data_IF_188763546161
#
_entry.id   IF_188763546161
#
_cell.length_a   1.000
_cell.length_b   1.000
_cell.length_c   1.000
_cell.angle_alpha   90.00
_cell.angle_beta   90.00
_cell.angle_gamma   90.00
#
_symmetry.space_group_name_H-M   'P 1'
#
loop_
_entity.id
_entity.type
_entity.pdbx_description
1 polymer ?
#
# COMPACT_ATOMS: atom_id res chain seq x y z
N UNK A 1 9.90 -28.95 20.27
CA UNK A 1 9.44 -28.71 18.95
C UNK A 1 9.49 -27.23 18.71
N UNK A 2 10.28 -26.94 17.47
CA UNK A 2 10.68 -25.77 16.58
C UNK A 2 9.71 -25.12 16.46
N UNK A 3 9.06 -24.12 16.38
CA UNK A 3 8.15 -23.31 15.86
C UNK A 3 8.04 -23.87 14.62
N UNK A 4 8.87 -23.86 13.91
CA UNK A 4 8.45 -24.34 11.90
C UNK A 4 8.08 -24.99 12.02
N UNK A 5 8.76 -26.55 13.18
CA UNK A 5 8.10 -28.03 12.92
C UNK A 5 6.69 -27.73 13.38
N UNK A 6 6.08 -26.52 14.42
CA UNK A 6 4.74 -26.21 15.10
C UNK A 6 4.03 -26.34 13.92
N UNK A 7 4.26 -25.20 12.74
CA UNK A 7 3.93 -24.66 11.76
C UNK A 7 3.24 -25.55 10.50
N UNK A 8 4.46 -26.70 10.40
CA UNK A 8 3.88 -27.48 9.27
C UNK A 8 2.94 -28.68 10.05
N UNK A 9 2.93 -28.91 11.22
CA UNK A 9 1.94 -29.87 12.14
C UNK A 9 0.50 -29.09 12.19
N UNK A 10 0.54 -27.81 12.41
CA UNK A 10 -0.54 -27.17 12.11
C UNK A 10 -1.02 -26.64 11.20
N UNK A 11 -0.51 -26.69 9.98
CA UNK A 11 -1.10 -25.66 8.35
C UNK A 11 -2.34 -25.72 8.19
N UNK A 12 -2.90 -26.68 8.85
CA UNK A 12 -4.21 -26.68 8.76
C UNK A 12 -4.98 -25.80 9.25
N UNK A 13 -4.50 -25.59 10.11
CA UNK A 13 -5.06 -23.98 10.92
C UNK A 13 -4.87 -22.41 10.81
N UNK A 14 -3.87 -22.55 10.13
CA UNK A 14 -3.23 -21.54 9.06
C UNK A 14 -4.44 -21.41 8.49
N UNK A 15 -4.55 -22.71 7.46
CA UNK A 15 -5.84 -22.25 5.91
C UNK A 15 -7.38 -21.93 6.53
N UNK A 16 -7.53 -22.43 8.00
CA UNK A 16 -9.12 -22.13 8.26
C UNK A 16 -9.07 -20.67 8.92
N UNK A 17 -7.95 -20.36 9.75
CA UNK A 17 -8.26 -18.70 10.33
C UNK A 17 -7.90 -17.91 8.72
N UNK A 18 -7.42 -18.36 7.54
CA UNK A 18 -7.69 -17.65 6.26
C UNK A 18 -8.76 -17.32 5.69
N UNK A 19 -9.50 -18.71 6.11
CA UNK A 19 -10.63 -18.70 5.07
C UNK A 19 -12.00 -18.27 6.17
N UNK A 20 -11.59 -17.99 7.41
CA UNK A 20 -12.64 -17.04 8.41
C UNK A 20 -12.47 -15.82 7.78
N UNK A 21 -10.97 -15.58 7.71
CA UNK A 21 -10.73 -13.68 7.71
C UNK A 21 -11.14 -14.03 6.27
N UNK A 22 -11.49 -14.45 5.25
CA UNK A 22 -11.79 -14.60 3.37
C UNK A 22 -13.12 -14.31 3.82
N UNK A 23 -14.38 -14.90 4.50
CA UNK A 23 -15.40 -15.02 4.61
C UNK A 23 -15.72 -13.83 5.14
N UNK A 24 -15.02 -13.04 5.83
CA UNK A 24 -15.73 -11.63 6.24
C UNK A 24 -15.11 -10.33 5.00
N UNK A 25 -16.59 -10.15 4.31
CA UNK A 25 -15.88 -9.16 2.99
C UNK A 25 -16.05 -7.88 3.47
N UNK A 26 -14.76 -7.61 3.73
CA UNK A 26 -14.22 -6.09 3.91
C UNK A 26 -13.87 -5.19 2.93
N UNK A 27 -14.96 -5.13 1.57
CA UNK A 27 -14.56 -4.58 0.27
C UNK A 27 -14.52 -2.67 0.79
N UNK A 28 -13.94 -2.51 0.35
CA UNK A 28 -13.04 -0.74 0.49
C UNK A 28 -13.10 -0.20 -1.08
N UNK A 29 -13.97 0.70 -1.58
CA UNK A 29 -15.20 1.36 -0.47
C UNK A 29 -16.30 0.46 -1.28
N UNK A 30 -17.23 0.34 0.31
CA UNK A 30 -17.11 1.32 1.26
C UNK A 30 -16.87 1.23 2.58
N UNK A 31 -15.97 0.11 3.10
CA UNK A 31 -15.58 -0.35 3.70
C UNK A 31 -16.62 -1.16 4.91
N UNK A 32 -16.53 -2.73 4.01
CA UNK A 32 -17.74 -3.21 5.32
C UNK A 32 -17.02 -4.32 5.96
N UNK A 33 -18.07 -4.40 6.57
CA UNK A 33 -17.76 -5.67 8.29
C UNK A 33 -16.25 -5.10 8.74
N UNK A 34 -15.91 -3.76 8.59
CA UNK A 34 -14.76 -3.53 9.89
C UNK A 34 -14.38 -3.52 11.09
N UNK A 35 -15.75 -3.59 11.60
CA UNK A 35 -16.07 -3.93 12.90
C UNK A 35 -16.07 -5.30 13.42
N UNK A 36 -16.62 -6.40 12.49
CA UNK A 36 -16.52 -7.49 12.70
C UNK A 36 -15.57 -8.40 12.45
N UNK A 37 -14.74 -8.25 11.78
CA UNK A 37 -13.11 -8.53 11.37
C UNK A 37 -12.22 -7.91 12.40
N UNK A 38 -12.22 -6.72 12.76
CA UNK A 38 -10.98 -6.14 14.09
C UNK A 38 -11.55 -6.86 15.52
N UNK A 39 -13.25 -7.27 15.61
CA UNK A 39 -13.21 -7.33 16.78
C UNK A 39 -12.68 -9.08 16.74
N UNK A 40 -12.83 -9.70 15.66
CA UNK A 40 -12.02 -11.23 15.55
C UNK A 40 -10.69 -10.90 15.73
N UNK A 41 -9.94 -10.01 15.00
CA UNK A 41 -8.48 -10.12 15.08
C UNK A 41 -7.93 -9.33 16.67
N UNK A 42 -8.77 -8.98 17.04
CA UNK A 42 -8.31 -8.58 18.28
C UNK A 42 -8.11 -9.59 19.74
N UNK A 43 -9.71 -10.32 19.02
CA UNK A 43 -9.60 -11.95 19.95
C UNK A 43 -8.66 -12.63 20.01
N UNK A 44 -8.48 -12.77 18.60
CA UNK A 44 -6.93 -13.46 18.18
C UNK A 44 -5.84 -13.42 18.72
N UNK A 45 -5.57 -12.01 18.64
CA UNK A 45 -3.82 -11.60 19.24
C UNK A 45 -4.06 -11.32 20.57
N UNK A 46 -5.33 -11.22 21.05
CA UNK A 46 -5.63 -10.93 22.63
C UNK A 46 -5.07 -12.02 23.36
N UNK A 47 -5.84 -14.01 22.66
CA UNK A 47 -5.41 -15.08 23.09
C UNK A 47 -4.11 -15.99 22.62
N UNK A 48 -3.27 -14.66 21.54
CA UNK A 48 -1.44 -15.30 21.73
C UNK A 48 -0.58 -14.32 22.38
N UNK A 49 -2.06 -13.98 24.03
CA UNK A 49 -0.89 -12.97 24.70
C UNK A 49 -0.51 -11.58 24.65
N UNK A 50 -0.74 -10.96 23.26
CA UNK A 50 -0.83 -9.36 23.17
C UNK A 50 -1.56 -8.52 23.79
N UNK A 51 -1.11 -7.03 24.44
CA UNK A 51 -2.12 -6.68 24.99
C UNK A 51 -2.60 -6.00 23.64
N UNK A 52 -3.70 -5.58 24.04
CA UNK A 52 -4.50 -5.26 22.46
C UNK A 52 -5.77 -3.94 22.40
N UNK A 53 -5.58 -3.50 21.93
CA UNK A 53 -5.96 -2.15 21.42
C UNK A 53 -6.60 -1.84 20.28
N UNK A 54 -8.35 -1.74 19.88
CA UNK A 54 -8.87 -1.18 18.81
C UNK A 54 -9.43 0.28 18.52
N UNK A 55 -8.54 0.95 18.02
CA UNK A 55 -8.83 2.24 17.56
C UNK A 55 -9.54 2.64 16.75
N UNK A 56 -11.25 3.11 16.91
CA UNK A 56 -12.27 3.79 16.31
C UNK A 56 -11.69 5.05 15.99
N UNK A 57 -12.21 5.64 14.57
CA UNK A 57 -11.08 6.86 13.93
C UNK A 57 -12.31 7.43 13.97
N UNK A 58 -11.90 8.57 14.51
CA UNK A 58 -12.85 10.07 14.97
C UNK A 58 -14.08 10.20 13.94
N UNK A 59 -15.34 10.16 14.12
CA UNK A 59 -16.15 10.32 13.49
C UNK A 59 -16.12 11.92 12.35
N UNK A 60 -15.62 13.30 13.28
CA UNK A 60 -15.22 14.10 12.87
C UNK A 60 -14.31 14.28 11.32
N UNK A 61 -13.19 13.40 11.93
CA UNK A 61 -12.22 12.89 10.90
C UNK A 61 -12.83 11.81 9.70
N UNK A 62 -13.78 11.09 9.69
CA UNK A 62 -14.37 10.29 8.81
C UNK A 62 -15.01 11.38 7.95
N UNK A 63 -16.31 12.44 8.46
CA UNK A 63 -16.93 12.85 7.90
C UNK A 63 -16.09 14.09 7.10
N UNK A 64 -14.68 14.76 7.12
CA UNK A 64 -14.14 15.20 6.39
C UNK A 64 -12.93 14.63 5.44
N UNK A 65 -12.83 13.46 5.59
CA UNK A 65 -12.12 12.48 4.30
C UNK A 65 -12.74 11.27 4.10
N UNK A 66 -14.23 11.06 4.21
CA UNK A 66 -14.56 10.04 3.29
C UNK A 66 -16.17 10.59 2.60
N UNK A 67 -16.62 10.52 1.53
CA UNK A 67 -17.58 10.63 0.74
C UNK A 67 -19.03 10.67 1.51
N UNK A 68 -20.07 11.13 1.60
CA UNK A 68 -21.02 10.89 2.75
C UNK A 68 -21.78 9.57 2.40
N UNK A 69 -21.79 8.63 1.01
CA UNK A 69 -22.03 7.50 1.12
C UNK A 69 -21.27 6.38 1.84
N UNK A 70 -20.03 6.68 2.23
CA UNK A 70 -19.30 5.80 3.06
C UNK A 70 -19.40 6.08 4.70
N UNK A 71 -19.98 7.35 5.35
CA UNK A 71 -19.70 7.90 6.81
C UNK A 71 -20.65 6.83 7.73
N UNK A 72 -21.45 5.90 6.60
CA UNK A 72 -21.89 4.67 7.66
C UNK A 72 -21.25 3.25 7.66
N UNK A 73 -20.26 3.37 7.35
CA UNK A 73 -19.51 2.46 7.46
C UNK A 73 -18.28 2.79 8.41
N UNK A 74 -18.16 2.73 9.79
CA UNK A 74 -17.09 2.93 10.71
C UNK A 74 -15.65 2.32 10.34
N UNK A 75 -14.22 3.20 10.56
CA UNK A 75 -13.24 2.74 10.45
C UNK A 75 -12.25 2.36 11.79
N UNK A 76 -11.90 1.58 11.64
CA UNK A 76 -11.03 0.63 13.13
C UNK A 76 -9.53 0.46 12.76
N UNK A 77 -8.15 0.49 13.51
CA UNK A 77 -7.31 0.34 13.04
C UNK A 77 -6.76 -0.75 14.51
N UNK A 78 -6.72 -1.65 14.59
CA UNK A 78 -6.44 -2.55 15.57
C UNK A 78 -4.42 -3.17 16.15
N UNK A 79 -4.07 -3.25 17.13
CA UNK A 79 -2.73 -2.71 17.58
C UNK A 79 -2.55 -3.36 18.69
N UNK A 80 -1.89 -4.68 18.63
CA UNK A 80 -0.65 -5.34 19.75
C UNK A 80 0.15 -5.42 20.43
N UNK A 81 0.54 -5.25 21.23
CA UNK A 81 2.08 -5.61 21.75
C UNK A 81 2.38 -6.55 22.80
N UNK A 82 3.16 -6.95 22.47
CA UNK A 82 3.84 -8.20 23.11
C UNK A 82 5.36 -7.34 24.21
N UNK A 83 5.27 -7.51 25.32
CA UNK A 83 6.45 -7.19 25.94
C UNK A 83 7.25 -8.18 25.99
N UNK A 84 8.49 -8.31 25.89
CA UNK A 84 9.47 -9.18 25.78
C UNK A 84 10.42 -8.84 26.93
N UNK A 85 10.71 -10.05 28.01
CA UNK A 85 11.26 -9.40 29.40
C UNK A 85 13.04 -9.17 28.64
N UNK A 86 13.59 -8.08 28.93
CA UNK A 86 14.78 -7.46 28.86
C UNK A 86 15.28 -7.02 27.39
N UNK A 87 13.91 -6.94 26.30
CA UNK A 87 14.60 -6.64 25.01
C UNK A 87 13.98 -5.07 25.21
N UNK A 88 15.04 -4.65 24.79
CA UNK A 88 14.91 -3.11 24.58
C UNK A 88 14.60 -2.37 23.48
N UNK A 89 14.55 -2.76 22.02
CA UNK A 89 14.16 -2.88 20.94
C UNK A 89 12.69 -3.47 20.27
N UNK A 90 12.09 -2.92 19.23
CA UNK A 90 10.69 -3.19 19.27
C UNK A 90 10.69 -3.85 17.22
N UNK A 91 10.19 -4.73 17.15
CA UNK A 91 9.65 -4.92 15.82
C UNK A 91 8.30 -5.36 15.50
N UNK A 92 7.79 -4.01 14.40
CA UNK A 92 6.34 -3.81 14.35
C UNK A 92 6.14 -4.74 12.85
N UNK A 93 5.04 -5.45 13.35
CA UNK A 93 4.33 -5.93 11.92
C UNK A 93 3.13 -5.28 11.58
N UNK A 94 2.79 -4.72 9.99
CA UNK A 94 1.80 -3.88 9.70
C UNK A 94 1.24 -5.10 8.78
N UNK A 95 -0.24 -4.94 8.53
CA UNK A 95 -0.88 -5.78 7.45
C UNK A 95 -2.35 -5.03 7.13
N UNK A 96 -2.72 -4.94 6.05
CA UNK A 96 -4.04 -3.78 6.08
C UNK A 96 -5.14 -5.35 6.13
N UNK A 97 -6.46 -5.10 6.38
CA UNK A 97 -7.95 -6.04 6.57
C UNK A 97 -8.23 -5.71 5.34
N UNK A 98 -8.59 -4.48 4.42
CA UNK A 98 -9.00 -4.42 3.88
C UNK A 98 -9.58 -4.98 2.41
N UNK A 99 -10.06 -5.30 1.48
CA UNK A 99 -9.94 -5.71 -0.25
C UNK A 99 -10.69 -5.07 -0.94
N UNK A 100 -10.35 -4.52 -2.12
CA UNK A 100 -10.53 -3.80 -3.47
C UNK A 100 -12.03 -4.15 -3.39
N UNK A 101 -13.00 -3.95 -4.60
CA UNK A 101 -14.20 -4.62 -4.76
C UNK A 101 -13.73 -5.28 -6.13
N UNK A 102 -14.93 -6.11 -5.63
CA UNK A 102 -14.64 -7.55 -6.53
C UNK A 102 -15.82 -7.43 -7.82
N UNK A 103 -15.62 -7.95 -8.86
CA UNK A 103 -16.08 -8.05 -10.03
C UNK A 103 -16.34 -9.55 -10.99
N UNK A 104 -17.02 -9.69 -11.72
CA UNK A 104 -16.60 -10.69 -12.94
C UNK A 104 -17.74 -12.35 -11.85
N UNK A 105 -17.05 -13.37 -13.03
CA UNK A 105 -17.26 -14.78 -12.76
C UNK A 105 -15.87 -15.34 -11.65
N UNK A 106 -16.04 -15.62 -10.60
CA UNK A 106 -15.18 -16.44 -9.87
C UNK A 106 -15.45 -18.23 -9.83
N UNK A 107 -14.56 -18.90 -10.38
CA UNK A 107 -14.10 -20.10 -9.84
C UNK A 107 -14.93 -21.17 -9.31
N UNK A 108 -15.37 -20.69 -7.87
CA UNK A 108 -15.86 -21.24 -7.08
C UNK A 108 -16.84 -20.76 -6.54
N UNK A 109 -17.64 -19.55 -7.19
CA UNK A 109 -18.83 -19.18 -7.31
C UNK A 109 -18.98 -18.08 -6.28
N UNK A 110 -17.71 -17.76 -5.28
CA UNK A 110 -18.08 -16.28 -4.52
C UNK A 110 -16.69 -16.00 -4.08
N UNK A 111 -16.31 -15.06 -4.58
CA UNK A 111 -14.65 -14.49 -4.36
C UNK A 111 -14.86 -14.36 -2.64
N UNK A 112 -15.22 -14.71 -1.71
CA UNK A 112 -14.91 -14.69 -0.84
C UNK A 112 -15.33 -16.33 0.10
N UNK A 113 -15.24 -17.32 -1.02
CA UNK A 113 -15.73 -19.19 -0.79
C UNK A 113 -13.83 -19.53 0.09
N UNK A 114 -12.86 -18.90 -0.33
CA UNK A 114 -11.81 -19.62 0.61
C UNK A 114 -11.09 -21.30 -0.18
N UNK A 115 -11.72 -21.09 -0.85
CA UNK A 115 -11.86 -22.97 -1.24
C UNK A 115 -10.28 -23.00 -1.69
N UNK A 116 -10.03 -24.42 -1.43
CA UNK A 116 -8.51 -25.14 -1.58
C UNK A 116 -8.66 -25.88 -2.79
N UNK A 117 -7.74 -25.44 -3.54
CA UNK A 117 -7.80 -26.51 -4.87
C UNK A 117 -6.03 -26.19 -5.21
N UNK A 118 -5.57 -27.82 -5.38
CA UNK A 118 -4.29 -28.10 -5.94
C UNK A 118 -2.97 -26.99 -5.16
N UNK A 119 -3.40 -27.00 -4.25
CA UNK A 119 -2.12 -26.05 -3.37
C UNK A 119 -2.16 -24.71 -3.33
N UNK A 120 -3.60 -24.71 -3.74
CA UNK A 120 -3.62 -22.60 -3.82
C UNK A 120 -5.42 -22.58 -3.07
N UNK A 121 -5.25 -21.09 -2.37
CA UNK A 121 -6.69 -21.06 -1.99
C UNK A 121 -6.92 -19.44 -2.23
N UNK A 122 -8.19 -19.86 -2.95
CA UNK A 122 -9.22 -19.06 -3.65
C UNK A 122 -10.00 -17.82 -3.17
N UNK A 123 -9.67 -17.04 -3.41
CA UNK A 123 -10.87 -16.00 -2.89
C UNK A 123 -10.14 -14.21 -2.70
N UNK A 124 -10.61 -13.45 -2.97
CA UNK A 124 -10.47 -11.74 -2.65
C UNK A 124 -10.08 -11.69 -1.59
N UNK A 125 -8.40 -11.12 -1.30
CA UNK A 125 -7.52 -11.18 -0.14
C UNK A 125 -6.76 -11.61 0.19
N UNK A 126 -6.49 -12.99 -0.07
CA UNK A 126 -5.98 -14.16 0.02
C UNK A 126 -4.62 -13.90 -0.37
N UNK A 127 -4.14 -13.27 -1.41
CA UNK A 127 -2.73 -12.42 -1.62
C UNK A 127 -2.30 -11.26 -1.13
N UNK A 128 -4.22 -10.36 -1.27
CA UNK A 128 -3.43 -9.27 -0.91
C UNK A 128 -5.03 -8.69 0.23
N UNK A 129 -4.29 -8.92 1.73
CA UNK A 129 -2.90 -9.20 2.35
C UNK A 129 -3.69 -10.30 3.53
N UNK A 130 -5.13 -10.48 3.26
CA UNK A 130 -5.23 -11.61 4.73
C UNK A 130 -4.18 -12.40 4.62
N UNK A 131 -4.24 -13.24 3.95
CA UNK A 131 -3.00 -14.51 3.99
C UNK A 131 -2.01 -13.73 4.63
N UNK A 132 -1.00 -12.86 4.47
CA UNK A 132 -0.02 -12.23 5.53
C UNK A 132 -0.48 -12.18 7.12
N UNK A 133 -1.68 -11.60 7.20
CA UNK A 133 -2.33 -11.81 8.58
C UNK A 133 -2.43 -12.73 9.65
N UNK A 134 -3.03 -14.33 8.40
CA UNK A 134 -3.07 -15.72 8.98
C UNK A 134 -1.88 -16.34 8.72
N UNK A 135 -0.69 -15.54 8.39
CA UNK A 135 0.84 -16.19 8.59
C UNK A 135 1.34 -15.82 9.48
N UNK A 136 1.23 -14.28 9.73
CA UNK A 136 1.56 -13.60 11.33
C UNK A 136 1.02 -14.76 12.59
N UNK A 137 -0.22 -14.55 12.68
CA UNK A 137 -0.82 -15.03 13.27
C UNK A 137 -0.79 -16.93 13.82
N UNK A 138 -0.24 -17.14 13.06
CA UNK A 138 0.38 -18.61 12.52
C UNK A 138 1.33 -18.62 13.49
N UNK A 139 2.47 -17.58 13.14
CA UNK A 139 3.68 -17.57 13.74
C UNK A 139 4.13 -17.57 15.34
N UNK A 140 2.84 -16.05 15.85
CA UNK A 140 3.36 -16.13 17.10
C UNK A 140 2.22 -17.38 17.71
N UNK A 141 1.44 -17.97 17.01
CA UNK A 141 0.70 -18.84 17.84
C UNK A 141 1.70 -20.23 18.25
N UNK A 142 3.05 -20.49 17.38
CA UNK A 142 3.78 -21.50 17.17
C UNK A 142 5.14 -20.83 17.78
N UNK A 143 5.33 -19.40 18.37
CA UNK A 143 6.38 -19.22 19.48
C UNK A 143 5.35 -19.44 20.60
N UNK A 144 4.12 -18.85 20.91
CA UNK A 144 3.09 -19.17 22.20
C UNK A 144 3.60 -21.11 22.51
N UNK A 145 2.92 -21.46 21.61
CA UNK A 145 2.96 -23.03 21.55
C UNK A 145 4.40 -24.03 22.31
N UNK A 146 5.45 -23.35 21.40
CA UNK A 146 6.84 -23.65 21.89
C UNK A 146 7.35 -23.17 22.98
N UNK A 147 6.90 -22.29 23.75
CA UNK A 147 7.46 -21.36 24.53
C UNK A 147 8.72 -20.75 23.75
N UNK A 148 8.67 -20.69 22.63
CA UNK A 148 9.95 -20.04 21.98
C UNK A 148 9.75 -18.40 22.63
N UNK A 149 10.37 -17.61 22.95
CA UNK A 149 10.87 -15.93 23.12
C UNK A 149 11.11 -15.38 22.14
N UNK A 150 10.52 -14.23 21.78
CA UNK A 150 11.48 -13.22 20.62
C UNK A 150 12.31 -12.26 20.99
N UNK A 151 13.24 -12.22 20.26
CA UNK A 151 14.62 -11.39 21.17
C UNK A 151 14.33 -9.64 21.04
N UNK A 152 12.81 -9.29 20.39
CA UNK A 152 12.86 -8.17 20.40
C UNK A 152 10.94 -7.92 21.14
N UNK A 153 10.71 -6.65 21.66
CA UNK A 153 9.06 -6.35 21.64
C UNK A 153 8.69 -6.47 20.34
N UNK A 154 7.45 -6.81 20.44
CA UNK A 154 6.66 -7.60 19.14
C UNK A 154 5.80 -6.38 19.22
N UNK A 155 5.40 -5.59 18.42
CA UNK A 155 4.02 -4.84 18.24
C UNK A 155 3.48 -5.62 16.44
N UNK A 156 1.91 -5.60 16.51
CA UNK A 156 1.04 -5.09 15.45
C UNK A 156 0.28 -4.91 15.35
N UNK A 157 -0.01 -4.28 14.48
CA UNK A 157 -1.24 -3.73 13.59
C UNK A 157 -1.83 -4.20 12.40
N UNK A 158 -3.40 -4.28 12.53
CA UNK A 158 -4.14 -4.47 11.27
C UNK A 158 -4.53 -3.30 10.76
N UNK A 159 -4.54 -2.77 10.03
CA UNK A 159 -4.92 -1.41 9.49
C UNK A 159 -6.54 -1.55 8.64
N UNK A 160 -7.20 -0.55 8.73
CA UNK A 160 -7.81 -0.11 7.59
C UNK A 160 -7.43 0.52 6.42
N UNK A 161 -8.57 0.78 5.20
CA UNK A 161 -8.04 1.53 3.94
C UNK A 161 -7.21 1.63 3.15
N UNK A 162 -6.25 0.81 3.23
CA UNK A 162 -5.37 1.01 2.35
C UNK A 162 -5.29 0.99 0.87
N UNK A 163 -6.06 0.15 0.93
CA UNK A 163 -6.77 -0.17 -0.77
C UNK A 163 -7.30 1.92 -1.38
N UNK A 164 -7.24 2.36 -0.56
CA UNK A 164 -8.12 4.10 -0.49
C UNK A 164 -7.18 5.03 0.18
N UNK A 165 -5.51 4.59 -0.55
CA UNK A 165 -4.49 5.60 0.31
C UNK A 165 -3.94 5.61 1.81
N UNK A 166 -4.77 4.48 3.08
CA UNK A 166 -3.48 4.67 3.96
C UNK A 166 -4.35 5.55 4.92
N UNK A 167 -4.96 6.50 4.69
CA UNK A 167 -5.21 7.89 5.43
C UNK A 167 -5.36 8.20 6.61
N UNK A 168 -6.47 6.87 6.76
CA UNK A 168 -7.40 6.40 7.86
C UNK A 168 -6.80 4.73 8.42
N UNK A 169 -6.15 4.66 7.73
CA UNK A 169 -5.66 3.24 8.25
C UNK A 169 -3.89 3.46 9.22
N UNK A 170 -2.92 3.18 8.21
CA UNK A 170 -1.74 2.64 8.97
C UNK A 170 -1.05 4.74 8.94
N UNK A 171 -1.27 5.41 7.96
CA UNK A 171 -1.33 7.03 8.56
C UNK A 171 -2.03 7.39 9.56
N UNK A 172 -2.94 7.52 10.10
CA UNK A 172 -3.60 7.57 10.86
C UNK A 172 -3.04 7.08 12.30
N UNK A 173 -2.91 5.52 12.63
CA UNK A 173 -2.23 5.06 13.56
C UNK A 173 -0.48 5.90 14.00
N UNK A 174 -0.27 5.67 12.89
CA UNK A 174 1.56 5.89 12.95
C UNK A 174 1.63 7.26 13.89
N UNK A 175 0.40 8.17 13.39
CA UNK A 175 0.49 9.62 13.82
C UNK A 175 -0.44 9.63 15.69
N UNK A 176 -1.10 8.67 15.41
CA UNK A 176 -2.05 8.89 16.84
C UNK A 176 -2.05 7.97 18.05
N UNK A 177 -1.22 6.12 17.52
CA UNK A 177 -1.18 5.59 18.69
C UNK A 177 -0.36 5.32 18.93
N UNK A 178 0.14 4.77 20.46
CA UNK A 178 1.59 4.97 21.37
C UNK A 178 2.93 3.96 20.19
N UNK A 179 2.66 3.89 18.92
CA UNK A 179 3.74 3.09 18.77
C UNK A 179 5.54 4.07 18.45
N UNK A 180 5.81 2.69 18.63
CA UNK A 180 7.51 3.07 18.89
C UNK A 180 8.49 2.55 18.58
N UNK A 181 8.28 1.27 17.00
CA UNK A 181 9.40 0.30 16.49
C UNK A 181 10.32 1.17 16.20
N UNK A 182 11.23 0.20 16.19
CA UNK A 182 12.97 0.63 16.15
C UNK A 182 12.66 -0.02 14.51
N UNK A 183 12.03 -1.26 14.24
CA UNK A 183 12.26 -1.50 13.00
C UNK A 183 10.56 -2.26 12.63
N UNK A 184 10.62 -2.09 11.15
CA UNK A 184 8.52 -2.79 10.60
C UNK A 184 9.36 -3.67 9.34
N UNK A 185 8.32 -4.16 9.57
CA UNK A 185 8.14 -5.60 8.33
C UNK A 185 6.26 -5.21 7.73
N UNK A 186 6.17 -3.95 6.49
CA UNK A 186 4.90 -4.53 6.03
C UNK A 186 4.69 -5.83 5.81
N UNK A 187 3.62 -6.57 5.60
CA UNK A 187 3.76 -7.93 5.43
C UNK A 187 2.99 -8.16 3.91
N UNK A 188 3.59 -7.39 2.94
CA UNK A 188 3.43 -7.27 1.65
C UNK A 188 4.82 -6.62 0.40
N UNK A 189 4.73 -6.91 -0.73
CA UNK A 189 5.73 -6.07 -1.22
C UNK A 189 7.06 -6.95 -1.95
N UNK A 190 6.65 -7.99 -1.06
CA UNK A 190 8.02 -9.31 -1.29
C UNK A 190 7.47 -11.08 -1.75
N UNK A 191 7.43 -11.36 -1.92
CA UNK A 191 7.27 -12.90 -2.30
C UNK A 191 8.03 -14.00 -2.63
N UNK A 192 8.47 -15.03 -2.11
CA UNK A 192 9.58 -16.09 -2.20
C UNK A 192 10.21 -16.11 -1.75
N UNK A 193 11.64 -16.09 -2.15
CA UNK A 193 13.11 -15.43 -1.60
C UNK A 193 13.30 -13.22 -1.84
N UNK A 194 12.06 -13.05 -2.29
CA UNK A 194 12.00 -11.05 -2.52
C UNK A 194 11.75 -10.70 -1.36
N UNK A 195 13.11 -9.37 -0.88
CA UNK A 195 12.52 -8.94 0.37
C UNK A 195 12.04 -7.55 -0.62
N UNK A 196 11.23 -6.64 -0.02
CA UNK A 196 10.84 -5.63 -0.69
C UNK A 196 11.97 -4.26 0.07
N UNK A 197 13.13 -3.53 -0.54
CA UNK A 197 13.33 -3.08 0.18
C UNK A 197 12.94 -1.29 -0.04
N UNK A 198 11.78 -0.90 -0.42
CA UNK A 198 10.91 0.14 -0.70
C UNK A 198 10.31 0.34 -2.14
N UNK A 199 9.71 1.23 -2.24
CA UNK A 199 8.57 1.34 -3.14
C UNK A 199 8.67 3.12 -3.52
N UNK A 200 8.25 3.29 -4.95
CA UNK A 200 8.12 4.54 -5.76
C UNK A 200 7.07 4.95 -5.01
N UNK A 201 6.92 6.43 -4.91
CA UNK A 201 5.85 7.31 -4.34
C UNK A 201 4.79 7.50 -5.73
N UNK A 202 3.70 8.43 -5.44
CA UNK A 202 3.29 9.09 -6.43
C UNK A 202 2.80 10.88 -5.99
N UNK A 203 2.68 11.46 -7.01
CA UNK A 203 2.14 12.95 -6.98
C UNK A 203 0.87 12.84 -8.17
N UNK A 204 0.02 12.91 -7.48
CA UNK A 204 -1.47 12.70 -8.16
C UNK A 204 -1.75 14.75 -8.86
N UNK A 205 -2.21 15.34 -9.65
CA UNK A 205 -2.30 16.41 -9.68
C UNK A 205 -3.42 16.31 -10.19
N UNK A 206 -4.59 17.44 -10.27
CA UNK A 206 -5.48 17.97 -11.66
C UNK A 206 -4.86 19.48 -11.87
N UNK A 207 -5.27 19.50 -12.91
CA UNK A 207 -4.42 20.87 -13.97
C UNK A 207 -5.88 21.50 -14.46
N UNK A 208 -6.48 22.44 -14.00
CA UNK A 208 -7.78 23.18 -14.92
C UNK A 208 -6.78 24.20 -15.92
N UNK A 209 -7.25 24.36 -17.25
CA UNK A 209 -6.86 25.38 -17.74
C UNK A 209 -8.38 26.22 -17.91
N UNK A 210 -7.96 27.51 -17.84
CA UNK A 210 -9.07 28.37 -17.81
C UNK A 210 -8.98 29.22 -19.12
N UNK A 211 -10.23 29.31 -19.61
CA UNK A 211 -10.09 30.15 -21.03
C UNK A 211 -11.70 31.06 -20.32
N UNK A 212 -11.89 31.87 -21.89
CA UNK A 212 -13.25 32.56 -21.93
C UNK A 212 -14.15 32.17 -22.94
N UNK A 213 -15.96 31.65 -22.66
CA UNK A 213 -16.55 30.91 -23.46
C UNK A 213 -16.97 32.02 -24.36
N UNK A 214 -17.45 31.67 -25.63
CA UNK A 214 -17.89 32.61 -27.29
C UNK A 214 -18.87 31.64 -27.90
N UNK A 215 -19.08 32.36 -28.79
CA UNK A 215 -20.33 31.25 -29.97
C UNK A 215 -18.95 30.60 -30.39
N UNK A 216 -19.58 29.22 -31.39
CA UNK A 216 -18.84 28.88 -31.85
C UNK A 216 -18.77 29.27 -33.68
N UNK A 217 -19.49 29.86 -33.76
CA UNK A 217 -19.65 30.65 -35.00
C UNK A 217 -18.20 31.66 -34.86
N UNK A 218 -18.34 32.41 -33.79
CA UNK A 218 -17.14 33.53 -33.60
C UNK A 218 -15.89 33.32 -32.71
N UNK A 219 -15.27 32.26 -32.70
CA UNK A 219 -13.88 31.70 -31.31
C UNK A 219 -13.07 32.80 -31.52
N UNK A 220 -12.67 33.68 -32.06
CA UNK A 220 -12.01 34.80 -31.85
C UNK A 220 -12.21 35.35 -30.78
N UNK A 221 -13.50 35.67 -30.24
CA UNK A 221 -14.21 36.19 -28.84
C UNK A 221 -13.43 35.53 -28.00
N UNK A 222 -13.28 34.45 -27.74
CA UNK A 222 -13.18 33.32 -26.67
C UNK A 222 -11.85 33.27 -26.81
N UNK A 223 -11.48 32.47 -25.46
CA UNK A 223 -10.22 32.09 -25.50
C UNK A 223 -10.87 30.02 -24.90
N UNK A 224 -10.19 29.35 -25.94
CA UNK A 224 -10.56 27.85 -26.18
C UNK A 224 -9.72 26.99 -25.11
N UNK A 225 -10.10 26.76 -24.07
CA UNK A 225 -9.28 26.22 -23.07
C UNK A 225 -8.88 24.92 -23.55
N UNK A 226 -9.42 24.17 -24.42
CA UNK A 226 -9.11 22.84 -24.77
C UNK A 226 -7.49 22.97 -25.67
N UNK A 227 -7.72 23.89 -26.48
CA UNK A 227 -6.63 24.61 -27.61
C UNK A 227 -5.52 25.09 -26.40
N UNK A 228 -6.01 25.57 -25.60
CA UNK A 228 -4.48 25.67 -24.13
C UNK A 228 -4.44 24.82 -23.64
N UNK A 229 -4.74 23.60 -23.45
CA UNK A 229 -4.57 22.46 -22.92
C UNK A 229 -3.98 21.71 -23.63
N UNK A 230 -4.05 21.61 -24.75
CA UNK A 230 -3.68 20.87 -25.74
C UNK A 230 -1.83 20.95 -26.13
N UNK A 231 -1.70 22.12 -25.92
CA UNK A 231 -0.89 23.02 -26.19
C UNK A 231 0.23 22.93 -24.68
N UNK A 232 0.12 23.04 -23.37
CA UNK A 232 -0.05 22.56 -22.19
C UNK A 232 1.01 21.28 -22.02
N UNK A 233 -0.17 20.51 -22.81
CA UNK A 233 0.40 18.61 -22.45
C UNK A 233 1.95 18.72 -23.13
N UNK A 234 1.32 19.43 -24.33
CA UNK A 234 3.00 19.30 -25.46
C UNK A 234 3.79 19.66 -24.52
N UNK A 235 3.80 20.94 -24.14
CA UNK A 235 4.76 21.91 -23.29
C UNK A 235 5.67 20.88 -21.80
N UNK A 236 4.71 19.93 -21.51
CA UNK A 236 5.74 19.27 -20.70
C UNK A 236 6.80 18.09 -21.55
N UNK A 237 6.34 17.65 -22.62
CA UNK A 237 7.55 16.54 -22.82
C UNK A 237 8.87 16.79 -22.50
N UNK A 238 9.47 18.30 -22.78
CA UNK A 238 10.57 18.94 -22.40
C UNK A 238 11.04 18.12 -20.80
N UNK A 239 9.56 18.13 -19.89
CA UNK A 239 10.37 17.86 -18.77
C UNK A 239 10.13 16.15 -18.42
N UNK A 240 9.24 15.78 -19.26
CA UNK A 240 9.81 14.53 -19.28
C UNK A 240 10.77 13.68 -19.87
N UNK A 241 11.48 14.35 -20.58
CA UNK A 241 12.39 14.08 -21.68
C UNK A 241 13.55 13.97 -20.03
N UNK A 242 13.23 14.96 -19.21
CA UNK A 242 14.51 15.60 -18.30
C UNK A 242 14.20 14.37 -17.21
N UNK A 243 13.07 14.20 -16.67
CA UNK A 243 12.39 12.55 -16.22
C UNK A 243 13.49 11.60 -16.38
N UNK A 244 13.42 11.47 -17.59
CA UNK A 244 13.52 10.01 -18.63
C UNK A 244 15.41 9.44 -18.77
N UNK A 245 15.76 10.98 -18.08
CA UNK A 245 17.69 10.70 -17.43
C UNK A 245 18.00 10.43 -16.83
N UNK A 246 16.90 10.45 -15.53
CA UNK A 246 17.34 9.90 -14.48
C UNK A 246 17.10 8.17 -13.93
N UNK A 247 18.16 7.99 -13.45
CA UNK A 247 18.15 6.46 -13.75
C UNK A 247 18.05 6.22 -12.01
N UNK A 248 17.56 4.99 -11.42
CA UNK A 248 17.71 4.30 -10.08
C UNK A 248 18.18 2.88 -10.57
N UNK A 249 19.02 2.26 -9.88
CA UNK A 249 19.69 0.82 -10.33
C UNK A 249 19.23 0.19 -9.14
N UNK A 250 18.22 -0.44 -9.01
CA UNK A 250 17.31 -1.14 -8.12
C UNK A 250 18.80 -2.21 -7.83
N UNK A 251 18.55 -3.00 -5.99
CA UNK A 251 19.62 -4.16 -5.78
C UNK A 251 19.70 -4.97 -6.81
N UNK A 252 18.51 -5.85 -7.16
CA UNK A 252 18.15 -6.73 -8.43
C UNK A 252 18.96 -6.27 -9.84
N UNK A 253 19.48 -5.21 -9.81
CA UNK A 253 20.30 -4.65 -11.09
C UNK A 253 19.21 -3.98 -11.66
N UNK A 254 17.95 -3.86 -11.76
CA UNK A 254 16.78 -3.40 -12.74
C UNK A 254 17.12 -2.20 -12.92
N UNK A 255 17.34 -0.62 -13.98
CA UNK A 255 17.08 0.45 -13.81
C UNK A 255 15.83 0.73 -13.49
N UNK A 256 15.53 1.76 -13.04
CA UNK A 256 14.06 2.69 -12.96
C UNK A 256 14.38 3.79 -13.35
N UNK A 257 13.23 4.41 -13.91
CA UNK A 257 13.36 6.08 -14.30
C UNK A 257 11.84 6.28 -13.67
N UNK A 258 11.71 8.02 -13.54
CA UNK A 258 10.74 8.53 -13.10
C UNK A 258 9.75 8.75 -13.96
N UNK A 259 8.33 8.22 -13.87
CA UNK A 259 7.61 8.58 -14.77
C UNK A 259 6.36 9.08 -14.80
N UNK A 260 6.15 10.07 -16.28
CA UNK A 260 4.91 11.10 -15.86
C UNK A 260 3.95 10.65 -16.67
N UNK A 261 2.43 9.75 -16.23
CA UNK A 261 1.51 10.14 -17.31
C UNK A 261 0.17 11.46 -17.03
N UNK A 262 0.18 11.70 -18.09
CA UNK A 262 -0.91 12.59 -18.60
C UNK A 262 -2.34 12.04 -19.28
N UNK A 263 -3.63 12.85 -19.06
CA UNK A 263 -4.93 12.62 -19.22
C UNK A 263 -5.39 11.35 -18.50
N UNK A 264 -5.24 10.50 -17.64
CA UNK A 264 -5.79 9.40 -17.03
C UNK A 264 -7.31 9.85 -16.67
N UNK A 265 -7.84 10.99 -16.33
CA UNK A 265 -8.61 11.80 -16.02
C UNK A 265 -8.39 12.71 -17.14
N UNK A 266 -9.98 13.14 -18.07
CA UNK A 266 -9.69 14.63 -18.87
C UNK A 266 -10.88 14.91 -19.23
N UNK A 267 -11.31 15.96 -19.31
CA UNK A 267 -12.98 16.82 -19.88
C UNK A 267 -12.73 18.37 -19.90
N UNK A 268 -13.53 18.12 -20.32
CA UNK A 268 -14.44 20.02 -20.52
C UNK A 268 -15.19 20.61 -18.79
N UNK A 269 -15.57 21.69 -18.75
CA UNK A 269 -15.92 21.98 -17.36
C UNK A 269 -17.42 21.81 -17.55
N UNK A 270 -18.23 22.03 -16.61
CA UNK A 270 -20.06 22.04 -16.52
C UNK A 270 -20.30 22.67 -17.95
N UNK A 271 -21.71 22.29 -18.77
CA UNK A 271 -21.81 23.39 -19.52
C UNK A 271 -21.37 23.49 -21.06
N UNK A 272 -20.33 22.78 -20.79
CA UNK A 272 -19.62 22.62 -22.20
C UNK A 272 -20.97 22.08 -23.01
N UNK A 273 -20.90 22.72 -24.65
CA UNK A 273 -22.03 22.58 -25.81
C UNK A 273 -20.77 22.80 -27.13
N UNK A 274 -21.59 21.65 -28.15
CA UNK A 274 -20.51 21.43 -29.43
C UNK A 274 -20.55 23.18 -30.03
N UNK A 275 -21.41 23.70 -29.75
CA UNK A 275 -21.36 25.32 -30.28
C UNK A 275 -21.21 26.36 -29.37
N UNK A 276 -19.99 26.30 -28.26
CA UNK A 276 -19.67 26.96 -27.66
C UNK A 276 -17.98 27.08 -27.76
N UNK A 277 -17.17 27.95 -27.57
CA UNK A 277 -15.45 27.61 -27.40
C UNK A 277 -16.07 27.46 -25.65
N UNK A 278 -15.00 26.35 -25.20
CA UNK A 278 -14.61 25.58 -24.16
C UNK A 278 -14.41 26.33 -22.72
N UNK A 279 -15.11 27.09 -21.82
CA UNK A 279 -14.63 27.90 -20.87
C UNK A 279 -13.79 27.40 -19.94
N UNK A 280 -13.39 25.67 -19.53
CA UNK A 280 -12.67 25.25 -18.90
C UNK A 280 -12.13 23.65 -19.67
N UNK A 281 -10.77 23.26 -19.46
CA UNK A 281 -10.78 21.83 -19.99
C UNK A 281 -9.81 21.25 -19.09
N UNK A 282 -10.02 20.41 -18.14
CA UNK A 282 -8.91 19.43 -17.24
C UNK A 282 -8.53 18.86 -17.69
N UNK A 283 -7.32 18.13 -16.82
CA UNK A 283 -6.44 16.68 -17.06
C UNK A 283 -6.29 16.16 -15.72
N UNK A 284 -6.08 15.03 -15.58
CA UNK A 284 -4.74 14.80 -14.44
C UNK A 284 -3.34 14.44 -14.77
N UNK A 285 -2.23 14.40 -13.57
CA UNK A 285 -1.21 14.14 -14.20
C UNK A 285 -0.89 12.90 -13.14
N UNK A 286 -0.17 11.51 -13.13
CA UNK A 286 -0.10 10.62 -12.56
C UNK A 286 1.92 11.17 -12.57
N UNK A 287 2.39 11.69 -11.65
CA UNK A 287 4.07 11.71 -11.45
C UNK A 287 4.72 10.20 -10.42
N UNK A 288 5.08 9.46 -11.09
CA UNK A 288 5.95 8.24 -10.19
C UNK A 288 7.09 8.88 -9.65
N UNK A 289 7.24 9.22 -8.58
CA UNK A 289 8.47 9.52 -7.60
C UNK A 289 9.37 8.19 -7.51
N UNK A 290 10.72 8.16 -7.83
CA UNK A 290 11.63 6.89 -7.60
C UNK A 290 11.50 7.13 -6.19
N UNK A 291 12.06 5.93 -5.41
CA UNK A 291 12.09 5.16 -4.06
C UNK A 291 13.72 6.45 -3.26
N UNK A 292 14.41 6.61 -4.44
CA UNK A 292 15.30 7.57 -3.68
C UNK A 292 15.14 9.15 -4.59
N UNK A 293 14.43 9.60 -4.63
CA UNK A 293 13.86 10.87 -4.91
C UNK A 293 13.37 11.68 -3.42
N UNK A 294 13.54 13.00 -3.37
CA UNK A 294 12.90 13.95 -2.57
C UNK A 294 11.30 14.18 -3.33
N UNK A 295 10.71 13.52 -2.19
CA UNK A 295 8.99 13.76 -2.74
C UNK A 295 8.46 14.98 -2.72
N UNK A 296 8.80 16.13 -2.13
CA UNK A 296 8.55 17.64 -2.21
C UNK A 296 8.93 18.51 -3.19
N UNK A 297 10.54 17.63 -3.31
CA UNK A 297 11.14 18.51 -4.62
C UNK A 297 10.82 17.90 -5.43
N UNK A 298 10.22 16.90 -5.93
CA UNK A 298 9.64 16.57 -7.08
C UNK A 298 8.13 16.77 -7.36
N UNK A 299 7.32 17.48 -6.32
CA UNK A 299 6.19 18.18 -6.80
C UNK A 299 6.60 19.16 -7.01
N UNK A 300 7.14 20.26 -5.97
CA UNK A 300 7.59 21.46 -6.82
C UNK A 300 7.94 21.63 -7.95
N UNK A 301 9.18 20.74 -8.70
CA UNK A 301 9.72 20.78 -10.04
C UNK A 301 8.66 20.07 -10.94
N UNK A 302 7.30 19.50 -10.72
CA UNK A 302 6.39 19.61 -11.71
C UNK A 302 5.53 20.68 -11.48
N UNK A 303 5.21 21.20 -10.96
CA UNK A 303 4.66 22.39 -10.58
C UNK A 303 5.42 23.58 -11.32
N UNK A 304 6.63 23.68 -11.21
CA UNK A 304 7.41 24.96 -11.93
C UNK A 304 7.51 24.85 -13.23
N UNK A 305 7.63 23.16 -13.39
CA UNK A 305 7.44 22.72 -15.03
C UNK A 305 6.08 22.97 -15.85
N UNK A 306 4.87 22.85 -14.92
CA UNK A 306 3.69 23.66 -15.57
C UNK A 306 3.62 24.62 -15.85
N UNK A 307 3.98 25.76 -14.68
CA UNK A 307 3.99 27.32 -14.86
C UNK A 307 5.42 27.77 -15.63
N UNK A 308 6.28 26.63 -16.16
CA UNK A 308 7.15 27.40 -16.66
C UNK A 308 6.19 26.94 -19.10
N UNK A 309 5.82 26.02 -18.48
CA UNK A 309 4.87 25.54 -20.38
C UNK A 309 3.66 26.51 -20.17
N UNK A 310 2.79 26.87 -18.92
CA UNK A 310 1.81 27.71 -19.50
C UNK A 310 2.16 29.17 -19.72
N UNK A 311 3.59 29.95 -19.27
CA UNK A 311 3.57 30.90 -19.50
C UNK A 311 4.31 31.07 -20.97
N UNK A 312 4.54 29.84 -21.61
CA UNK A 312 5.17 30.18 -22.72
C UNK A 312 3.57 30.03 -24.19
N UNK A 313 2.74 29.90 -23.19
CA UNK A 313 1.21 29.60 -24.07
C UNK A 313 0.25 30.89 -23.93
N UNK A 314 0.37 31.98 -25.00
CA UNK A 314 -0.52 32.99 -25.19
C UNK A 314 -1.87 33.03 -23.90
N UNK A 315 -2.16 33.70 -23.11
CA UNK A 315 -3.34 33.51 -22.46
C UNK A 315 -3.68 32.50 -21.57
N UNK A 316 -2.95 31.58 -21.51
CA UNK A 316 -2.59 30.47 -20.89
C UNK A 316 -3.18 30.35 -19.25
N UNK A 317 -4.08 30.66 -18.48
CA UNK A 317 -3.85 30.55 -16.94
C UNK A 317 -4.68 29.01 -16.67
N UNK A 318 -3.66 28.72 -15.67
CA UNK A 318 -4.10 27.26 -15.17
C UNK A 318 -4.20 27.48 -13.49
N UNK A 319 -4.79 26.76 -13.04
CA UNK A 319 -5.35 25.87 -11.44
C UNK A 319 -4.66 24.82 -11.25
N UNK A 320 -3.78 24.10 -10.22
CA UNK A 320 -3.50 23.09 -10.06
C UNK A 320 -3.68 22.90 -8.89
N UNK A 321 -4.73 21.70 -8.52
CA UNK A 321 -4.91 20.66 -6.85
C UNK A 321 -4.44 19.63 -6.98
N UNK A 322 -3.53 18.97 -5.61
CA UNK A 322 -3.17 17.85 -5.62
C UNK A 322 -4.47 17.08 -5.23
N UNK A 323 -4.65 16.42 -5.91
CA UNK A 323 -5.38 15.29 -5.64
C UNK A 323 -5.24 14.12 -4.37
N UNK A 324 -3.91 13.39 -4.38
CA UNK A 324 -3.19 12.66 -3.84
C UNK A 324 -2.11 12.12 -3.70
N UNK A 325 -0.70 12.58 -2.84
CA UNK A 325 0.41 11.64 -2.78
C UNK A 325 0.59 10.81 -2.02
N UNK A 326 1.55 10.21 -2.11
CA UNK A 326 1.98 8.68 -1.55
C UNK A 326 3.78 8.51 -1.72
N UNK A 327 4.45 8.58 -0.74
CA UNK A 327 5.75 9.10 -0.50
C UNK A 327 6.34 7.88 -1.33
N UNK A 328 7.22 8.11 -1.47
CA UNK A 328 8.42 7.46 -2.11
C UNK A 328 9.05 6.94 -1.03
N UNK A 329 9.99 5.47 -0.92
CA UNK A 329 10.63 5.37 0.46
C UNK A 329 11.64 4.24 0.52
N UNK A 330 12.91 4.21 0.89
CA UNK A 330 13.89 3.20 0.54
C UNK A 330 14.88 2.96 1.30
N UNK A 331 14.94 1.72 2.39
CA UNK A 331 16.34 1.31 3.24
C UNK A 331 16.84 0.33 2.55
N UNK A 332 17.87 1.17 2.81
CA UNK A 332 19.06 0.16 2.05
C UNK A 332 19.62 -1.47 2.20
N UNK A 333 19.63 -1.92 1.74
CA UNK A 333 19.96 -3.36 1.61
C UNK A 333 20.87 -3.43 2.72
N UNK A 334 21.60 -2.68 2.81
CA UNK A 334 23.10 -2.40 3.86
C UNK A 334 22.71 -3.08 5.45
N UNK A 335 21.81 -2.53 5.54
CA UNK A 335 21.11 -2.40 7.23
C UNK A 335 21.02 -3.09 7.73
N UNK A 336 21.46 -4.22 8.63
CA UNK A 336 21.29 -5.20 9.38
C UNK A 336 20.29 -5.57 9.57
N UNK A 337 18.87 -5.18 9.63
CA UNK A 337 17.82 -5.52 9.25
C UNK A 337 17.70 -6.43 8.06
N UNK A 338 18.19 -6.11 7.12
CA UNK A 338 17.67 -6.71 5.93
C UNK A 338 18.56 -8.04 6.09
N UNK A 339 20.12 -7.89 6.85
CA UNK A 339 20.86 -8.81 6.85
C UNK A 339 19.88 -10.08 7.33
N UNK A 340 19.53 -9.89 8.56
CA UNK A 340 18.62 -10.76 9.66
C UNK A 340 17.44 -11.28 8.49
N UNK A 341 16.71 -10.51 7.77
CA UNK A 341 15.76 -11.01 7.11
C UNK A 341 15.86 -11.90 6.72
N UNK A 342 17.26 -11.72 5.52
CA UNK A 342 17.56 -12.74 4.49
C UNK A 342 18.50 -13.88 4.22
N UNK A 343 18.95 -13.96 6.23
CA UNK A 343 19.41 -15.50 7.12
C UNK A 343 17.73 -16.18 7.42
N UNK A 344 16.27 -15.46 7.79
CA UNK A 344 15.61 -15.84 8.01
C UNK A 344 14.92 -16.67 6.36
N UNK A 345 14.89 -16.08 5.36
CA UNK A 345 14.58 -16.51 4.15
C UNK A 345 15.70 -17.45 3.79
N UNK A 346 16.40 -17.32 3.64
CA UNK A 346 17.55 -18.37 4.05
C UNK A 346 17.66 -19.88 4.29
N UNK A 347 17.30 -19.70 5.76
CA UNK A 347 17.00 -20.46 6.76
C UNK A 347 15.92 -21.67 6.11
N UNK A 348 14.86 -20.83 6.01
CA UNK A 348 13.49 -21.84 5.58
C UNK A 348 13.20 -22.00 4.56
N UNK A 349 14.19 -21.21 3.29
CA UNK A 349 13.65 -21.47 2.24
C UNK A 349 14.69 -22.38 0.96
N UNK A 350 16.21 -22.67 2.03
CA UNK A 350 17.06 -22.81 1.76
C UNK A 350 18.01 -22.36 0.07
N UNK A 351 17.54 -20.81 -0.18
CA UNK A 351 18.03 -20.41 -1.03
C UNK A 351 18.30 -18.76 -0.64
N UNK A 352 18.73 -18.40 -1.40
CA UNK A 352 19.21 -16.67 -1.48
C UNK A 352 18.00 -15.98 -1.53
N UNK A 353 18.23 -14.72 -0.10
CA UNK A 353 17.13 -13.55 -0.37
C UNK A 353 17.22 -12.54 -2.04
N UNK A 354 16.49 -12.16 -2.23
CA UNK A 354 17.04 -10.84 -3.46
C UNK A 354 16.05 -10.25 -2.90
N UNK A 355 16.69 -8.98 -2.82
CA UNK A 355 16.33 -7.53 -2.57
C UNK A 355 15.52 -6.80 -4.13
N UNK A 356 14.79 -6.28 -3.77
CA UNK A 356 14.22 -5.77 -4.52
C UNK A 356 13.31 -4.91 -4.45
N UNK A 357 12.92 -3.63 -5.44
CA UNK A 357 12.23 -2.15 -5.04
C UNK A 357 10.58 -2.47 -6.10
N UNK A 358 9.85 -2.00 -5.13
CA UNK A 358 8.27 -2.04 -6.35
C UNK A 358 8.30 -0.93 -6.90
N UNK A 359 7.46 -0.82 -8.14
CA UNK A 359 7.00 -0.01 -9.03
C UNK A 359 5.70 0.69 -8.34
N UNK A 360 4.87 -0.17 -7.67
CA UNK A 360 3.76 0.15 -6.71
C UNK A 360 3.73 1.50 -5.39
N UNK A 361 3.34 1.15 -4.50
CA UNK A 361 3.04 1.62 -3.15
C UNK A 361 2.91 1.08 -2.53
N UNK A 362 2.51 1.18 -0.94
CA UNK A 362 2.01 0.62 0.05
C UNK A 362 2.34 1.09 1.54
N UNK A 363 2.38 0.52 2.58
CA UNK A 363 2.29 1.32 3.66
C UNK A 363 3.54 1.26 4.28
N UNK A 364 4.81 0.59 3.45
CA UNK A 364 6.26 1.12 3.99
C UNK A 364 6.37 2.64 4.29
N UNK A 365 5.59 3.48 3.77
CA UNK A 365 6.29 5.12 3.63
C UNK A 365 6.18 5.41 4.84
N UNK A 366 4.54 5.40 5.76
CA UNK A 366 4.84 5.60 6.89
C UNK A 366 5.64 5.56 7.85
N UNK A 367 6.21 4.32 7.54
CA UNK A 367 6.90 4.11 8.70
C UNK A 367 8.57 4.30 8.66
N UNK A 368 8.81 4.30 6.98
CA UNK A 368 10.06 4.88 6.34
C UNK A 368 10.14 6.19 5.74
N UNK A 369 9.33 7.00 5.45
CA UNK A 369 9.29 7.76 5.13
C UNK A 369 9.03 8.55 6.30
N UNK A 370 7.86 9.01 6.48
CA UNK A 370 7.48 9.76 7.43
C UNK A 370 8.15 9.67 9.27
N UNK A 371 8.47 8.57 9.49
CA UNK A 371 8.77 8.38 10.59
C UNK A 371 10.31 7.17 10.75
N UNK A 372 11.10 7.68 9.52
CA UNK A 372 12.35 7.13 9.53
C UNK A 372 12.85 6.20 10.01
N UNK A 373 11.78 4.82 10.42
CA UNK A 373 11.90 3.82 10.24
C UNK A 373 12.25 2.92 9.92
N UNK A 374 13.85 1.80 10.07
CA UNK A 374 14.34 0.85 8.78
C UNK A 374 13.10 -0.42 8.71
N UNK A 375 12.31 -0.03 7.52
CA UNK A 375 11.68 -0.82 6.77
C UNK A 375 11.76 -1.94 5.49
N UNK A 376 11.02 -2.89 6.07
CA UNK A 376 11.10 -3.98 4.84
C UNK A 376 9.49 -4.37 4.22
N UNK A 377 9.31 -4.45 3.21
CA UNK A 377 8.21 -5.52 2.78
C UNK A 377 8.46 -6.95 2.28
N UNK A 378 7.63 -7.82 2.93
CA UNK A 378 7.94 -9.22 3.05
C UNK A 378 6.39 -9.91 3.42
N UNK A 379 5.79 -10.76 2.49
CA UNK A 379 4.38 -11.27 2.60
C UNK A 379 4.53 -12.79 1.87
N UNK A 380 3.30 -13.74 1.82
CA UNK A 380 3.51 -14.42 0.25
C UNK A 380 2.74 -14.28 -0.35
N UNK A 381 2.79 -12.94 -0.94
CA UNK A 381 2.22 -13.02 -2.21
C UNK A 381 1.26 -13.87 -3.06
N UNK A 382 1.07 -14.21 -4.23
CA UNK A 382 0.01 -14.46 -4.83
C UNK A 382 -0.32 -14.49 -6.13
N UNK A 383 -1.33 -14.64 -6.66
CA UNK A 383 -1.32 -13.82 -8.45
C UNK A 383 -2.92 -13.56 -8.34
N UNK A 384 -3.09 -12.54 -9.30
CA UNK A 384 -4.13 -12.41 -10.32
C UNK A 384 -4.51 -11.24 -8.81
N UNK A 385 -3.58 -10.30 -8.74
CA UNK A 385 -3.93 -9.32 -7.52
C UNK A 385 -5.64 -8.29 -7.63
N UNK A 386 -5.89 -7.91 -7.00
CA UNK A 386 -6.96 -7.16 -7.58
C UNK A 386 -8.32 -7.72 -8.83
N UNK A 387 -7.79 -8.78 -9.10
CA UNK A 387 -8.52 -9.67 -10.16
C UNK A 387 -9.84 -10.78 -9.78
N UNK A 388 -10.19 -11.37 -10.76
CA UNK A 388 -10.78 -12.57 -10.51
C UNK A 388 -9.98 -13.58 -10.80
N UNK A 389 -10.75 -14.47 -9.45
CA UNK A 389 -10.34 -16.13 -9.26
C UNK A 389 -8.21 -15.32 -7.99
N UNK A 390 -8.16 -14.43 -7.35
CA UNK A 390 -7.56 -14.02 -6.94
C UNK A 390 -6.83 -15.06 -5.52
N UNK A 391 -5.61 -15.43 -5.68
CA UNK A 391 -5.10 -17.02 -5.02
C UNK A 391 -3.69 -16.65 -4.00
N UNK A 392 -3.80 -17.31 -3.09
CA UNK A 392 -2.66 -17.63 -2.48
C UNK A 392 -2.16 -18.85 -2.12
N UNK A 393 -0.85 -19.12 -2.52
CA UNK A 393 -0.08 -19.98 -2.12
C UNK A 393 -0.45 -20.70 -1.01
N UNK A 394 -0.29 -22.16 -1.29
CA UNK A 394 -0.78 -22.57 0.40
C UNK A 394 0.94 -22.74 0.68
N UNK A 395 1.99 -23.29 0.02
CA UNK A 395 3.21 -23.33 0.25
C UNK A 395 3.80 -21.71 0.84
N UNK A 396 3.48 -20.87 0.10
CA UNK A 396 3.97 -19.69 0.35
C UNK A 396 3.59 -18.89 1.77
N UNK A 397 2.21 -19.22 1.85
CA UNK A 397 1.76 -18.93 3.33
C UNK A 397 2.40 -19.90 4.58
N UNK A 398 2.75 -20.67 4.35
CA UNK A 398 3.53 -21.61 5.48
C UNK A 398 5.09 -21.08 5.68
N UNK A 399 5.50 -20.77 4.37
CA UNK A 399 6.71 -20.61 4.34
C UNK A 399 6.91 -18.81 5.39
N UNK A 400 6.05 -17.94 4.78
CA UNK A 400 5.90 -16.92 5.67
C UNK A 400 6.06 -16.73 7.28
N UNK A 401 5.09 -17.83 7.35
CA UNK A 401 4.38 -17.54 9.20
C UNK A 401 6.07 -18.30 9.70
N UNK A 402 6.86 -19.62 8.89
CA UNK A 402 8.67 -19.77 9.02
C UNK A 402 8.82 -18.57 9.44
N UNK A 403 9.14 -18.03 8.28
CA UNK A 403 10.24 -16.79 8.28
C UNK A 403 10.06 -15.59 9.13
N UNK A 404 8.48 -15.46 9.29
CA UNK A 404 8.26 -14.58 10.41
C UNK A 404 8.81 -14.79 11.83
N UNK A 405 8.65 -16.33 12.36
CA UNK A 405 9.41 -16.87 13.46
C UNK A 405 10.34 -16.52 13.54
N UNK A 406 11.44 -17.32 12.86
CA UNK A 406 12.35 -17.02 12.75
C UNK A 406 13.50 -15.63 12.16
N UNK A 407 12.66 -14.49 11.98
CA UNK A 407 12.86 -13.64 12.23
C UNK A 407 12.89 -12.73 13.66
N UNK A 408 11.37 -13.35 14.16
CA UNK A 408 11.56 -13.14 15.33
C UNK A 408 12.25 -13.15 16.75
N UNK A 409 12.95 -14.91 16.38
CA UNK A 409 13.78 -15.39 17.42
C UNK A 409 15.34 -15.12 17.26
N UNK A 410 15.54 -14.77 15.97
CA UNK A 410 17.48 -14.78 15.52
C UNK A 410 17.14 -13.20 15.48
N UNK A 411 16.67 -12.43 15.14
CA UNK A 411 16.91 -10.51 15.58
C UNK A 411 16.63 -10.28 16.79
N UNK A 412 18.11 -9.46 17.35
CA UNK A 412 17.63 -8.69 18.46
C UNK A 412 17.94 -7.30 18.61
N UNK A 413 18.18 -7.22 16.96
CA UNK A 413 18.83 -5.13 16.28
C UNK A 413 19.84 -4.54 16.94
#
# INVERSE_FOLDING_TARGET
MTPAAYIDLHAAGLLRRLQTLIGISTVNPPGENYDTITAGLTRDLTALGLKTKRYPIPAALLKKSLPAAQLGFPRYNVLGKLGVRGAKKTIHFNAHYDVVPVSGRWRHGSPFSGAVERGWIFGRGTADMKGSIASLLMALEALQATRTVPRMNVEVSFTADEETDSALGTGWLVEHAPIKPDYAVVMEGGEGSAVCCGHNGVVWLEVTVHGRPAHGSTPERGINALEKMAALVLGLNAHKKELARRKFKTPEGRTMVPTLNIGGVFGCGDGAKINTVPATATFTIDRRVLAMENHAAAEKELRAALAIAANKIPQCRITVVKISENFACFTPPTHPFFAAMAASVAEVRREPAVFNVSTGFNDMHFFAAHRKIPTLGYGPGGIDYHGVDERASVKELIASAKIYAELMTKFGG
#
